data_IF_811207936541
#
_entry.id   IF_811207936541
#
_cell.length_a   1.000
_cell.length_b   1.000
_cell.length_c   1.000
_cell.angle_alpha   90.00
_cell.angle_beta   90.00
_cell.angle_gamma   90.00
#
_symmetry.space_group_name_H-M   'P 1'
#
loop_
_entity.id
_entity.type
_entity.pdbx_description
1 polymer ?
#
# COMPACT_ATOMS: atom_id res chain seq x y z
N UNK A 1 18.95 -66.09 -9.46
CA UNK A 1 18.02 -66.40 -8.23
C UNK A 1 18.86 -67.70 -7.62
N UNK A 2 19.02 -67.72 -6.21
CA UNK A 2 19.42 -68.68 -5.85
C UNK A 2 18.36 -69.18 -4.97
N UNK A 3 18.20 -70.47 -4.03
CA UNK A 3 17.64 -71.02 -3.17
C UNK A 3 18.38 -71.88 -2.52
N UNK A 4 17.91 -72.01 -0.97
CA UNK A 4 18.85 -72.81 -0.66
C UNK A 4 17.80 -74.26 -0.06
N UNK A 5 18.06 -75.33 0.23
CA UNK A 5 17.09 -76.44 0.41
C UNK A 5 17.96 -77.78 0.82
N UNK A 6 17.08 -78.76 1.97
CA UNK A 6 17.42 -79.55 2.37
C UNK A 6 16.69 -80.91 1.75
N UNK A 7 17.64 -81.69 1.04
CA UNK A 7 17.07 -83.01 0.72
C UNK A 7 18.13 -84.07 1.44
N UNK A 8 17.03 -85.25 1.57
CA UNK A 8 18.09 -86.34 2.50
C UNK A 8 18.71 -85.78 3.79
N UNK A 9 18.85 -85.13 4.34
CA UNK A 9 19.54 -84.52 5.42
C UNK A 9 20.82 -83.54 5.05
N UNK A 10 20.69 -83.63 3.56
CA UNK A 10 21.79 -82.75 3.09
C UNK A 10 21.41 -81.70 2.76
N UNK A 11 22.00 -80.10 2.72
CA UNK A 11 22.07 -78.91 2.25
C UNK A 11 22.21 -78.93 1.00
N UNK A 12 21.63 -78.45 0.17
CA UNK A 12 22.18 -77.77 -1.14
C UNK A 12 21.56 -76.54 -1.57
N UNK A 13 22.40 -75.76 -2.29
CA UNK A 13 21.55 -74.32 -3.21
C UNK A 13 21.55 -74.56 -4.76
N UNK A 14 20.53 -74.32 -4.99
CA UNK A 14 20.12 -74.54 -6.69
C UNK A 14 20.15 -73.00 -6.77
N UNK A 15 20.15 -72.74 -8.56
CA UNK A 15 20.00 -71.27 -9.45
C UNK A 15 19.71 -72.10 -10.37
N UNK A 16 18.73 -71.18 -11.28
CA UNK A 16 18.76 -71.07 -12.24
C UNK A 16 19.75 -69.72 -13.35
N UNK A 17 20.15 -70.49 -14.41
CA UNK A 17 21.21 -69.90 -14.85
C UNK A 17 20.70 -70.06 -16.63
N UNK A 18 20.35 -69.00 -16.87
CA UNK A 18 20.22 -68.57 -18.79
C UNK A 18 21.48 -68.76 -19.47
N UNK A 19 21.24 -70.04 -20.65
CA UNK A 19 22.14 -69.93 -21.46
C UNK A 19 21.84 -69.52 -22.41
N UNK A 20 22.60 -69.48 -23.97
CA UNK A 20 22.36 -68.76 -24.77
C UNK A 20 20.78 -69.49 -25.92
N UNK A 21 20.72 -70.80 -25.48
CA UNK A 21 19.71 -71.48 -26.05
C UNK A 21 18.89 -72.06 -25.35
N UNK A 22 19.26 -72.13 -23.70
CA UNK A 22 18.37 -72.78 -22.72
C UNK A 22 17.99 -72.16 -20.93
N UNK A 23 17.43 -72.75 -19.85
CA UNK A 23 17.09 -72.73 -19.15
C UNK A 23 18.10 -73.77 -18.57
N UNK A 24 19.19 -73.38 -17.29
CA UNK A 24 19.81 -74.69 -16.58
C UNK A 24 20.06 -74.44 -15.03
N UNK A 25 19.02 -75.92 -14.85
CA UNK A 25 18.58 -75.64 -13.28
C UNK A 25 20.33 -76.30 -12.70
N UNK A 26 20.76 -75.58 -11.53
CA UNK A 26 22.25 -76.07 -11.35
C UNK A 26 21.88 -76.20 -9.74
N UNK A 27 22.34 -77.57 -9.25
CA UNK A 27 22.35 -77.54 -8.00
C UNK A 27 23.57 -77.85 -7.31
N UNK A 28 24.16 -77.39 -6.13
CA UNK A 28 25.19 -77.30 -5.79
C UNK A 28 24.83 -77.71 -4.18
N UNK A 29 25.97 -79.08 -3.94
CA UNK A 29 26.21 -79.63 -2.79
C UNK A 29 27.18 -79.27 -1.60
N UNK A 30 27.25 -79.52 -0.58
CA UNK A 30 27.86 -79.14 0.35
C UNK A 30 29.51 -79.10 0.03
N UNK A 31 29.81 -80.43 -0.67
CA UNK A 31 31.14 -80.61 -1.19
C UNK A 31 31.79 -79.72 -2.26
N UNK A 32 30.81 -78.83 -3.08
CA UNK A 32 31.01 -78.03 -3.62
C UNK A 32 30.91 -78.59 -5.29
N UNK A 33 29.91 -80.11 -5.23
CA UNK A 33 30.35 -80.51 -6.83
C UNK A 33 28.41 -80.05 -7.14
N UNK A 34 28.55 -80.09 -8.53
CA UNK A 34 27.74 -79.22 -9.00
C UNK A 34 26.62 -79.92 -10.24
N UNK A 35 24.94 -80.37 -10.10
CA UNK A 35 24.64 -81.12 -10.82
C UNK A 35 24.02 -79.63 -11.67
N UNK A 36 24.63 -79.88 -13.12
CA UNK A 36 23.77 -79.38 -14.06
C UNK A 36 22.82 -79.68 -14.93
N UNK A 37 21.61 -79.61 -14.64
CA UNK A 37 20.51 -79.82 -16.02
C UNK A 37 19.60 -78.80 -16.73
N UNK A 38 20.09 -79.13 -18.20
CA UNK A 38 19.32 -77.81 -19.08
C UNK A 38 17.63 -79.09 -19.20
N UNK A 39 16.62 -77.93 -19.31
CA UNK A 39 15.76 -77.58 -19.49
C UNK A 39 15.04 -78.84 -20.79
N UNK A 40 14.45 -79.95 -20.45
CA UNK A 40 13.84 -80.25 -21.41
C UNK A 40 15.06 -82.22 -21.41
N UNK A 41 16.18 -81.84 -20.76
CA UNK A 41 17.05 -83.04 -20.87
C UNK A 41 17.03 -83.69 -19.83
N UNK A 42 17.47 -85.50 -20.37
CA UNK A 42 17.08 -86.94 -19.27
C UNK A 42 18.35 -86.73 -18.78
N UNK A 43 19.56 -85.79 -19.22
CA UNK A 43 21.22 -85.94 -18.95
C UNK A 43 21.21 -85.15 -18.68
N UNK A 44 22.21 -85.12 -17.33
CA UNK A 44 22.75 -83.89 -16.48
C UNK A 44 24.08 -84.19 -16.58
N UNK A 45 25.15 -83.01 -15.89
CA UNK A 45 26.13 -82.90 -15.96
C UNK A 45 26.72 -83.01 -14.38
N UNK A 46 27.33 -83.70 -13.62
CA UNK A 46 27.71 -83.78 -12.16
C UNK A 46 29.19 -83.66 -12.13
N UNK A 47 29.64 -82.95 -11.34
CA UNK A 47 31.35 -82.73 -10.88
C UNK A 47 31.52 -81.56 -10.74
N UNK A 48 32.83 -81.07 -10.10
CA UNK A 48 33.38 -79.89 -9.29
C UNK A 48 33.50 -78.50 -10.13
N UNK A 49 33.83 -79.40 -12.00
CA UNK A 49 34.27 -78.37 -13.09
C UNK A 49 33.37 -79.26 -14.29
N UNK A 50 32.78 -78.40 -14.91
CA UNK A 50 32.31 -78.59 -16.66
C UNK A 50 33.13 -79.87 -17.11
N UNK A 51 34.57 -79.67 -17.36
CA UNK A 51 35.07 -80.33 -18.29
C UNK A 51 35.10 -81.73 -17.58
N UNK A 52 35.39 -81.98 -16.72
CA UNK A 52 35.58 -83.19 -15.59
C UNK A 52 34.23 -83.57 -15.41
N UNK A 53 33.11 -83.15 -15.49
CA UNK A 53 31.63 -83.38 -15.44
C UNK A 53 31.62 -84.82 -16.05
N UNK A 54 30.77 -86.31 -14.45
CA UNK A 54 30.56 -87.09 -15.54
C UNK A 54 28.66 -86.94 -15.94
N UNK A 55 28.27 -87.54 -16.77
CA UNK A 55 27.22 -87.56 -17.73
C UNK A 55 26.45 -88.43 -16.76
N UNK A 56 25.25 -88.26 -16.55
CA UNK A 56 24.77 -88.95 -15.29
C UNK A 56 22.68 -88.58 -15.71
N UNK A 57 22.01 -90.03 -15.35
CA UNK A 57 20.45 -89.81 -15.89
C UNK A 57 19.64 -89.63 -14.79
N UNK A 58 19.26 -88.40 -15.37
CA UNK A 58 18.37 -87.75 -13.85
C UNK A 58 17.14 -87.57 -13.66
N UNK A 59 16.69 -88.99 -15.03
CA UNK A 59 15.07 -89.80 -14.32
C UNK A 59 15.46 -91.03 -13.32
N UNK A 60 16.76 -91.18 -12.62
CA UNK A 60 16.97 -91.99 -11.51
C UNK A 60 16.25 -91.58 -10.17
N UNK A 61 15.37 -92.23 -9.31
CA UNK A 61 14.93 -91.67 -8.10
C UNK A 61 14.95 -90.77 -7.17
N UNK A 62 16.14 -91.21 -7.33
CA UNK A 62 16.81 -90.16 -6.79
C UNK A 62 17.08 -88.44 -6.88
N UNK A 63 17.72 -87.96 -8.33
CA UNK A 63 18.32 -87.86 -8.91
C UNK A 63 17.08 -86.79 -9.29
N UNK A 64 15.22 -87.30 -9.73
CA UNK A 64 14.13 -86.58 -9.94
C UNK A 64 14.03 -86.00 -8.77
N UNK A 65 13.83 -86.50 -7.73
CA UNK A 65 13.50 -86.27 -6.51
C UNK A 65 14.29 -85.02 -5.75
N UNK A 66 15.42 -84.52 -6.13
CA UNK A 66 16.41 -83.91 -5.75
C UNK A 66 16.16 -82.71 -6.37
N UNK A 67 16.14 -83.02 -8.07
CA UNK A 67 15.47 -81.90 -9.02
C UNK A 67 14.27 -81.65 -8.53
N UNK A 68 13.15 -81.97 -8.01
CA UNK A 68 11.50 -81.66 -7.81
C UNK A 68 12.13 -80.74 -6.60
N UNK A 69 12.72 -81.16 -5.72
CA UNK A 69 12.61 -80.34 -4.91
C UNK A 69 13.55 -78.67 -5.12
N UNK A 70 14.50 -79.05 -6.04
CA UNK A 70 15.24 -77.71 -6.30
C UNK A 70 14.44 -76.61 -6.65
N UNK A 71 13.56 -77.26 -7.47
CA UNK A 71 12.84 -76.13 -8.34
C UNK A 71 11.43 -76.25 -7.47
N UNK A 72 10.91 -77.02 -6.30
CA UNK A 72 10.24 -76.37 -5.44
C UNK A 72 11.10 -75.22 -4.49
N UNK A 73 12.02 -75.36 -3.88
CA UNK A 73 12.70 -74.57 -3.29
C UNK A 73 13.06 -72.92 -4.17
N UNK A 74 13.67 -73.19 -5.42
CA UNK A 74 13.63 -71.73 -6.36
C UNK A 74 11.99 -71.04 -6.35
N UNK A 75 10.62 -71.66 -6.48
CA UNK A 75 9.28 -71.31 -6.76
C UNK A 75 8.78 -70.65 -5.60
N UNK A 76 9.37 -71.56 -4.64
CA UNK A 76 9.34 -70.50 -3.06
C UNK A 76 9.88 -69.44 -2.92
N UNK A 77 11.00 -69.45 -3.31
CA UNK A 77 11.81 -67.90 -3.44
C UNK A 77 11.46 -67.41 -4.30
N UNK A 78 11.18 -67.66 -5.33
CA UNK A 78 10.58 -66.56 -6.22
C UNK A 78 9.42 -65.96 -5.60
N UNK A 79 8.52 -66.46 -5.48
CA UNK A 79 6.60 -66.06 -4.73
C UNK A 79 7.08 -65.54 -3.23
N UNK A 80 8.59 -65.51 -2.08
CA UNK A 80 9.08 -65.15 -1.50
C UNK A 80 9.18 -63.59 -1.50
N UNK A 81 10.43 -63.22 -2.83
CA UNK A 81 10.85 -62.25 -2.63
C UNK A 81 9.61 -61.73 -3.44
N UNK A 82 8.40 -61.91 -4.57
CA UNK A 82 7.44 -60.87 -4.74
C UNK A 82 6.65 -60.36 -3.57
N UNK A 83 6.12 -61.34 -2.77
CA UNK A 83 5.46 -61.15 -1.22
C UNK A 83 6.56 -60.31 -0.64
N UNK A 84 7.55 -60.14 -0.59
CA UNK A 84 8.41 -58.74 -0.11
C UNK A 84 8.26 -57.78 -0.79
N UNK A 85 8.84 -57.47 -2.20
CA UNK A 85 8.47 -56.69 -3.13
C UNK A 85 6.83 -56.00 -3.18
N UNK A 86 5.98 -56.97 -2.98
CA UNK A 86 4.32 -56.21 -2.91
C UNK A 86 4.21 -55.66 -1.65
N UNK A 87 4.55 -56.10 -0.82
CA UNK A 87 4.87 -55.77 1.12
C UNK A 87 5.30 -53.81 1.28
N UNK A 88 6.84 -53.99 0.28
CA UNK A 88 7.41 -53.19 0.55
C UNK A 88 5.95 -51.81 0.10
N UNK A 89 5.94 -52.43 -1.62
CA UNK A 89 5.37 -51.34 -2.35
C UNK A 89 3.85 -51.01 -1.53
N UNK A 90 3.36 -51.65 -0.82
CA UNK A 90 1.87 -51.44 0.08
C UNK A 90 2.20 -50.59 1.46
N UNK A 91 3.44 -50.56 1.94
CA UNK A 91 3.89 -49.34 2.34
C UNK A 91 3.97 -48.74 2.66
N UNK A 92 5.10 -48.05 1.06
CA UNK A 92 4.96 -47.00 0.88
C UNK A 92 3.35 -46.00 0.19
N UNK A 93 3.00 -47.10 -0.53
CA UNK A 93 1.35 -46.43 -0.63
C UNK A 93 0.48 -45.85 0.95
N UNK A 94 0.68 -46.90 1.64
CA UNK A 94 0.09 -46.55 2.65
C UNK A 94 0.47 -45.34 3.37
N UNK A 95 2.07 -45.08 3.43
CA UNK A 95 2.30 -43.66 3.95
C UNK A 95 2.15 -42.09 3.04
N UNK A 96 2.44 -42.78 1.91
CA UNK A 96 1.57 -41.76 0.79
C UNK A 96 -0.13 -41.20 1.22
N UNK A 97 -0.34 -42.33 1.39
CA UNK A 97 -2.27 -41.89 1.55
C UNK A 97 -2.29 -41.70 2.76
N UNK A 98 -1.47 -41.36 4.15
CA UNK A 98 -1.27 -40.53 5.31
C UNK A 98 -1.22 -39.71 5.25
N UNK A 99 -0.02 -39.13 4.30
CA UNK A 99 0.59 -37.83 4.22
C UNK A 99 -1.01 -36.79 3.16
N UNK A 100 -1.10 -37.90 2.42
CA UNK A 100 -2.43 -37.24 1.14
C UNK A 100 -3.87 -36.61 2.84
N UNK A 101 -3.58 -37.65 3.58
CA UNK A 101 -4.94 -37.18 4.38
C UNK A 101 -4.74 -35.99 5.43
N UNK A 102 -3.39 -36.39 6.25
CA UNK A 102 -2.81 -34.65 6.69
C UNK A 102 -3.23 -33.61 5.95
N UNK A 103 -2.42 -33.45 4.38
CA UNK A 103 -2.67 -32.65 3.72
C UNK A 103 -3.93 -31.76 3.60
N UNK A 104 -4.97 -32.48 3.01
CA UNK A 104 -6.80 -32.63 3.30
C UNK A 104 -6.97 -31.89 4.06
N UNK A 105 -6.90 -32.14 5.60
CA UNK A 105 -6.93 -31.79 6.58
C UNK A 105 -6.47 -30.46 7.17
N UNK A 106 -5.50 -30.33 6.70
CA UNK A 106 -4.62 -28.69 6.39
C UNK A 106 -5.88 -28.08 5.81
N UNK A 107 -5.65 -28.32 4.81
CA UNK A 107 -6.60 -27.51 3.61
C UNK A 107 -8.11 -27.19 4.23
N UNK A 108 -8.64 -28.17 4.48
CA UNK A 108 -10.36 -28.00 5.40
C UNK A 108 -10.07 -26.90 6.43
N UNK A 109 -9.09 -26.84 7.10
CA UNK A 109 -8.81 -26.21 7.47
C UNK A 109 -8.55 -24.60 7.82
N UNK A 110 -7.95 -24.60 6.49
CA UNK A 110 -7.52 -23.35 5.77
C UNK A 110 -8.59 -22.66 5.31
N UNK A 111 -9.72 -23.34 5.21
CA UNK A 111 -10.93 -22.66 4.34
C UNK A 111 -11.89 -22.43 5.20
N UNK A 112 -12.13 -23.29 6.58
CA UNK A 112 -12.72 -23.10 7.36
C UNK A 112 -12.23 -21.61 8.45
N UNK A 113 -10.95 -21.08 8.30
CA UNK A 113 -10.54 -20.34 8.86
C UNK A 113 -10.84 -18.99 7.79
N UNK A 114 -10.51 -19.10 6.42
CA UNK A 114 -11.04 -18.57 5.75
C UNK A 114 -12.38 -17.85 5.41
N UNK A 115 -13.34 -18.65 5.82
CA UNK A 115 -14.61 -18.55 6.01
C UNK A 115 -14.63 -17.52 7.47
N UNK A 116 -14.34 -18.03 8.15
CA UNK A 116 -14.46 -17.06 9.12
C UNK A 116 -13.68 -15.46 9.17
N UNK A 117 -12.61 -15.14 8.91
CA UNK A 117 -12.29 -14.07 8.46
C UNK A 117 -13.00 -13.21 7.24
N UNK A 118 -13.80 -13.93 6.24
CA UNK A 118 -14.77 -13.36 5.72
C UNK A 118 -16.50 -12.81 6.15
N UNK A 119 -16.47 -13.80 7.29
CA UNK A 119 -17.32 -12.98 8.42
C UNK A 119 -17.02 -11.90 9.46
N UNK A 120 -15.83 -11.92 9.99
CA UNK A 120 -15.72 -10.96 10.80
C UNK A 120 -15.00 -9.30 9.89
N UNK A 121 -14.79 -9.72 8.55
CA UNK A 121 -14.62 -8.76 7.90
C UNK A 121 -16.12 -8.06 7.28
N UNK A 122 -16.68 -8.84 7.19
CA UNK A 122 -18.19 -8.24 6.76
C UNK A 122 -18.76 -7.56 8.38
N UNK A 123 -18.55 -8.38 9.39
CA UNK A 123 -19.34 -7.48 10.64
C UNK A 123 -18.43 -6.45 10.82
N UNK A 124 -17.10 -6.19 10.68
CA UNK A 124 -16.51 -5.21 10.77
C UNK A 124 -17.05 -4.27 9.56
N UNK A 125 -17.36 -4.28 8.53
CA UNK A 125 -18.03 -3.42 7.43
C UNK A 125 -19.26 -2.94 8.08
N UNK A 126 -19.86 -3.60 8.86
CA UNK A 126 -21.30 -3.66 9.45
C UNK A 126 -21.05 -2.90 10.18
N UNK A 127 -20.21 -2.50 11.30
CA UNK A 127 -19.93 -1.93 12.83
C UNK A 127 -19.68 -0.07 12.06
N UNK A 128 -19.01 -0.27 10.77
CA UNK A 128 -18.29 0.90 10.44
C UNK A 128 -19.45 1.96 10.05
N UNK A 129 -20.29 1.18 9.15
CA UNK A 129 -21.36 1.58 8.98
C UNK A 129 -22.42 1.95 9.81
N UNK A 130 -22.61 1.51 10.79
CA UNK A 130 -23.52 2.13 11.91
C UNK A 130 -22.69 3.17 12.95
N UNK A 131 -21.23 3.07 13.42
CA UNK A 131 -20.26 4.24 13.62
C UNK A 131 -20.34 5.12 12.71
N UNK A 132 -20.61 5.52 11.40
CA UNK A 132 -20.47 6.37 10.32
C UNK A 132 -21.71 7.33 10.35
N UNK A 133 -23.24 6.63 10.52
CA UNK A 133 -24.24 7.01 10.80
C UNK A 133 -24.36 7.90 12.38
N UNK A 134 -23.76 7.52 13.01
CA UNK A 134 -23.44 7.62 14.35
C UNK A 134 -23.08 8.79 14.81
N UNK A 135 -21.97 8.97 13.90
CA UNK A 135 -21.45 10.04 13.83
C UNK A 135 -21.33 11.25 13.11
N UNK A 136 -22.18 11.04 11.88
CA UNK A 136 -22.65 12.02 11.34
C UNK A 136 -24.17 12.47 11.83
N UNK A 137 -24.97 11.61 12.49
CA UNK A 137 -25.85 12.17 13.27
C UNK A 137 -25.43 13.06 15.00
N UNK A 138 -24.46 12.95 15.63
CA UNK A 138 -23.78 13.54 16.19
C UNK A 138 -23.32 15.33 16.04
N UNK A 139 -22.73 14.76 14.59
CA UNK A 139 -22.10 16.35 13.73
C UNK A 139 -23.61 17.16 13.75
N UNK A 140 -24.58 16.53 13.17
CA UNK A 140 -25.65 17.86 12.85
C UNK A 140 -25.95 17.99 13.91
N UNK A 141 -26.03 17.35 15.41
CA UNK A 141 -26.37 17.81 16.34
C UNK A 141 -25.45 18.93 17.11
N UNK A 142 -23.74 18.96 16.96
CA UNK A 142 -23.07 19.66 17.12
C UNK A 142 -23.58 21.09 16.28
N UNK A 143 -23.58 20.95 14.99
CA UNK A 143 -23.59 22.20 14.09
C UNK A 143 -24.95 23.04 14.79
N UNK A 144 -26.33 22.46 15.00
CA UNK A 144 -27.16 22.73 15.62
C UNK A 144 -27.23 23.90 17.28
N UNK A 145 -26.25 23.01 17.88
CA UNK A 145 -25.96 23.54 19.27
C UNK A 145 -25.12 25.06 18.94
N UNK A 146 -23.59 24.89 17.98
CA UNK A 146 -22.99 25.79 17.37
C UNK A 146 -23.68 27.42 17.45
N UNK A 147 -24.89 26.87 15.84
CA UNK A 147 -25.92 27.90 15.42
C UNK A 147 -26.68 28.59 16.79
N UNK A 148 -27.13 27.66 17.71
CA UNK A 148 -27.98 28.48 18.88
C UNK A 148 -26.90 29.44 19.75
N UNK A 149 -25.64 29.05 19.71
CA UNK A 149 -24.61 30.01 20.38
C UNK A 149 -23.90 31.01 19.79
N UNK A 150 -24.09 31.06 18.60
CA UNK A 150 -23.79 32.22 17.53
C UNK A 150 -24.05 33.36 17.87
N UNK A 151 -23.46 34.31 17.68
CA UNK A 151 -23.98 36.13 17.91
C UNK A 151 -24.33 36.47 16.50
N UNK A 152 -23.92 35.37 15.12
CA UNK A 152 -24.40 35.86 13.92
C UNK A 152 -26.13 35.76 13.37
N UNK A 153 -26.19 36.72 12.68
CA UNK A 153 -27.70 36.59 12.61
C UNK A 153 -27.98 35.21 11.87
N UNK A 154 -29.15 34.43 12.34
CA UNK A 154 -29.86 33.40 11.85
C UNK A 154 -30.28 33.42 10.30
N UNK A 155 -29.11 34.11 9.45
CA UNK A 155 -30.04 34.15 7.88
C UNK A 155 -29.34 33.13 7.17
N UNK A 156 -28.14 32.77 7.49
CA UNK A 156 -27.86 31.03 6.95
C UNK A 156 -27.26 29.91 8.17
N UNK A 157 -27.63 28.70 8.17
CA UNK A 157 -27.42 27.59 8.77
C UNK A 157 -25.95 27.55 8.83
N UNK A 158 -25.68 26.84 9.72
CA UNK A 158 -23.70 26.30 9.47
C UNK A 158 -23.99 24.82 8.48
N UNK A 159 -25.59 24.26 8.67
CA UNK A 159 -25.60 22.97 7.60
C UNK A 159 -25.97 23.60 6.11
N UNK A 160 -26.70 24.25 6.15
CA UNK A 160 -26.55 25.18 4.70
C UNK A 160 -25.27 25.72 3.80
N UNK A 161 -24.88 26.40 5.07
CA UNK A 161 -23.07 26.73 4.40
C UNK A 161 -22.30 25.91 4.41
N UNK A 162 -22.07 24.44 4.75
CA UNK A 162 -21.59 23.45 4.26
C UNK A 162 -22.11 22.85 3.35
N UNK A 163 -23.14 22.93 2.55
CA UNK A 163 -23.71 22.30 1.56
C UNK A 163 -23.50 22.76 0.49
N UNK A 164 -23.39 23.84 0.65
CA UNK A 164 -22.47 25.18 -0.26
C UNK A 164 -21.13 25.21 -0.76
N UNK A 165 -20.97 25.23 0.20
CA UNK A 165 -19.01 25.06 0.11
C UNK A 165 -18.88 23.96 -0.40
N UNK A 166 -19.45 22.81 0.07
CA UNK A 166 -19.31 21.15 -0.88
C UNK A 166 -19.59 20.89 -1.63
N UNK A 167 -20.75 21.90 -2.24
CA UNK A 167 -21.21 21.82 -3.89
C UNK A 167 -20.22 22.50 -4.91
N UNK A 168 -19.49 23.53 -4.34
CA UNK A 168 -18.79 24.56 -5.07
C UNK A 168 -17.06 23.50 -4.77
N UNK A 169 -16.58 23.34 -3.95
CA UNK A 169 -15.77 22.74 -3.72
C UNK A 169 -15.19 20.94 -4.04
N UNK A 170 -16.61 20.59 -4.24
CA UNK A 170 -16.50 19.10 -4.20
C UNK A 170 -16.18 18.04 -2.82
N UNK A 171 -17.16 16.59 -2.89
CA UNK A 171 -16.84 16.09 -1.72
C UNK A 171 -15.57 15.36 -1.47
N UNK A 172 -14.89 15.10 -1.96
CA UNK A 172 -13.30 14.52 -1.91
C UNK A 172 -12.56 15.63 -1.31
N UNK A 173 -12.33 17.06 -2.19
CA UNK A 173 -11.10 17.83 -1.65
C UNK A 173 -12.05 18.36 -0.04
N UNK A 174 -13.63 18.52 -0.08
CA UNK A 174 -13.66 19.12 1.52
C UNK A 174 -13.54 17.92 2.48
N UNK A 175 -13.66 16.17 2.25
CA UNK A 175 -13.53 15.41 2.81
C UNK A 175 -11.96 15.19 3.60
N UNK A 176 -11.26 15.55 2.92
CA UNK A 176 -9.39 15.66 3.11
C UNK A 176 -8.84 17.29 3.40
N UNK A 177 -9.75 17.93 3.47
CA UNK A 177 -9.35 19.70 4.52
C UNK A 177 -9.08 19.06 6.07
N UNK A 178 -8.41 20.01 6.62
CA UNK A 178 -8.71 20.19 8.43
C UNK A 178 -9.52 20.71 8.75
N UNK A 179 -10.46 20.29 9.54
CA UNK A 179 -11.43 20.11 10.59
C UNK A 179 -11.90 21.77 10.43
N UNK A 180 -10.61 22.59 11.20
CA UNK A 180 -10.43 24.01 11.04
C UNK A 180 -11.09 25.04 9.89
N UNK A 181 -10.37 24.39 9.02
CA UNK A 181 -9.95 24.41 7.59
C UNK A 181 -12.13 24.66 6.86
N UNK A 182 -12.58 23.50 7.77
CA UNK A 182 -14.18 23.04 6.89
C UNK A 182 -15.04 24.40 7.85
N UNK A 183 -14.69 24.72 8.90
CA UNK A 183 -14.89 25.80 10.07
C UNK A 183 -14.80 27.12 9.43
N UNK A 184 -13.65 27.27 9.13
CA UNK A 184 -12.95 28.74 8.50
C UNK A 184 -13.75 28.86 6.58
N UNK A 185 -13.58 27.91 6.27
CA UNK A 185 -14.81 27.86 4.91
C UNK A 185 -16.74 28.19 5.18
N UNK A 186 -16.80 27.32 6.15
CA UNK A 186 -18.14 27.79 6.48
C UNK A 186 -18.63 28.93 6.90
N UNK A 187 -17.64 29.33 7.81
CA UNK A 187 -17.92 30.87 8.25
C UNK A 187 -17.54 31.93 7.16
N UNK A 188 -16.76 32.18 6.57
CA UNK A 188 -16.43 32.67 5.49
C UNK A 188 -17.67 32.75 4.46
N UNK A 189 -18.35 31.61 4.14
CA UNK A 189 -19.19 31.76 3.11
C UNK A 189 -20.15 32.40 4.50
N UNK A 190 -20.74 32.21 5.29
CA UNK A 190 -21.56 32.65 6.29
C UNK A 190 -21.62 34.52 6.37
N UNK A 191 -20.52 34.93 6.67
CA UNK A 191 -20.43 36.39 6.61
C UNK A 191 -20.50 36.80 5.32
N UNK A 192 -20.08 36.35 4.24
CA UNK A 192 -19.80 36.97 2.73
C UNK A 192 -21.81 36.99 2.63
N UNK A 193 -22.51 36.19 2.61
CA UNK A 193 -24.12 35.76 3.08
C UNK A 193 -24.84 37.51 3.68
N UNK A 194 -24.17 37.60 5.32
CA UNK A 194 -24.97 38.45 5.82
C UNK A 194 -24.52 39.39 5.71
N UNK A 195 -23.22 39.61 5.16
CA UNK A 195 -22.81 41.49 4.56
C UNK A 195 -23.72 41.60 2.91
N UNK A 196 -23.73 40.58 2.37
CA UNK A 196 -24.76 40.60 1.08
C UNK A 196 -26.32 40.91 1.04
N UNK A 197 -26.54 40.22 2.79
CA UNK A 197 -28.15 40.59 2.68
C UNK A 197 -28.17 41.58 3.14
N UNK A 198 -27.20 42.38 4.10
CA UNK A 198 -27.46 43.80 4.49
C UNK A 198 -27.19 44.89 3.17
N UNK A 199 -27.16 45.22 2.10
CA UNK A 199 -27.39 45.73 1.09
C UNK A 199 -27.78 46.75 0.80
N UNK A 200 -28.27 47.43 2.21
CA UNK A 200 -28.85 48.88 2.30
C UNK A 200 -27.19 50.03 2.34
N UNK A 201 -26.06 49.47 2.45
CA UNK A 201 -24.77 50.69 2.26
C UNK A 201 -23.93 50.28 1.10
N UNK A 202 -23.68 51.62 0.96
CA UNK A 202 -23.04 51.74 -0.29
C UNK A 202 -21.53 51.35 -0.12
N UNK A 203 -20.86 50.81 0.98
CA UNK A 203 -19.20 50.12 1.73
C UNK A 203 -19.41 49.02 2.21
N UNK A 204 -20.18 48.13 1.79
CA UNK A 204 -20.03 46.44 2.23
C UNK A 204 -18.33 46.21 2.55
N UNK A 205 -17.75 46.02 3.98
CA UNK A 205 -16.70 45.28 4.31
C UNK A 205 -16.83 44.20 3.59
N UNK A 206 -15.95 43.09 3.03
CA UNK A 206 -15.84 41.60 2.91
C UNK A 206 -14.38 41.38 3.99
N UNK A 207 -13.91 42.30 4.91
CA UNK A 207 -12.80 41.28 5.22
C UNK A 207 -13.34 40.06 6.42
N UNK A 208 -14.41 40.30 7.33
CA UNK A 208 -14.34 39.40 8.12
C UNK A 208 -14.65 37.78 7.24
N UNK A 209 -15.06 37.89 5.96
CA UNK A 209 -15.39 36.73 5.51
C UNK A 209 -13.78 36.31 4.39
N UNK A 210 -13.31 36.94 4.10
CA UNK A 210 -12.16 36.93 3.35
C UNK A 210 -11.09 36.49 4.16
N UNK A 211 -10.53 36.93 5.41
CA UNK A 211 -9.66 36.80 6.66
C UNK A 211 -9.35 35.29 6.81
N UNK A 212 -10.98 34.65 7.41
CA UNK A 212 -10.88 32.82 7.40
C UNK A 212 -10.38 32.30 6.11
N UNK A 213 -10.60 32.53 5.12
CA UNK A 213 -9.88 32.28 3.52
C UNK A 213 -8.42 32.21 3.35
N UNK A 214 -7.55 33.11 4.22
CA UNK A 214 -6.29 33.52 4.08
C UNK A 214 -5.65 31.92 5.20
N UNK A 215 -6.36 31.48 6.57
CA UNK A 215 -5.87 30.97 6.98
C UNK A 215 -5.72 29.92 6.58
N UNK A 216 -6.95 29.54 5.69
CA UNK A 216 -7.07 28.03 5.18
C UNK A 216 -5.83 27.84 4.18
N UNK A 217 -5.35 28.79 3.47
CA UNK A 217 -4.59 28.54 2.33
C UNK A 217 -3.44 28.31 3.02
N UNK A 218 -3.04 29.17 4.19
CA UNK A 218 -1.64 28.84 5.25
C UNK A 218 -1.80 27.27 5.55
N UNK A 219 -2.97 26.60 6.12
CA UNK A 219 -3.22 25.70 6.87
C UNK A 219 -2.90 24.37 5.78
N UNK A 220 -4.08 25.04 4.55
CA UNK A 220 -3.40 23.54 3.60
C UNK A 220 -2.35 23.44 2.59
N UNK A 221 -1.89 24.51 2.59
CA UNK A 221 -0.99 24.82 1.36
C UNK A 221 0.18 24.86 2.24
N UNK A 222 0.92 25.97 2.64
CA UNK A 222 2.03 25.96 3.39
C UNK A 222 2.48 25.45 4.41
N UNK A 223 1.68 25.13 5.70
CA UNK A 223 2.46 24.61 6.75
C UNK A 223 2.83 23.07 6.15
N UNK A 224 1.76 22.18 5.53
CA UNK A 224 2.32 20.89 5.16
C UNK A 224 3.45 20.86 3.97
N UNK A 225 3.53 21.82 3.56
CA UNK A 225 4.93 22.12 2.34
C UNK A 225 6.25 22.15 3.35
N UNK A 226 6.35 23.28 4.63
CA UNK A 226 7.16 23.57 5.02
C UNK A 226 7.07 22.26 6.06
N UNK A 227 6.68 22.16 6.66
CA UNK A 227 6.68 21.12 7.53
C UNK A 227 7.31 19.63 7.31
N UNK A 228 6.98 19.35 5.60
CA UNK A 228 7.62 17.95 5.13
C UNK A 228 8.96 18.49 4.50
N UNK A 229 9.20 19.79 3.81
CA UNK A 229 9.93 20.31 3.25
C UNK A 229 11.82 19.99 4.32
N UNK A 230 11.51 20.28 5.53
CA UNK A 230 12.44 20.50 6.35
C UNK A 230 12.76 19.47 6.78
N UNK A 231 11.51 18.14 7.25
CA UNK A 231 11.89 16.62 7.47
C UNK A 231 12.62 16.25 6.48
N UNK A 232 12.33 16.36 5.14
CA UNK A 232 13.44 15.88 3.89
C UNK A 232 14.55 16.38 3.89
N UNK A 233 15.50 17.84 4.34
CA UNK A 233 16.09 18.13 4.31
C UNK A 233 17.11 17.52 5.49
N UNK A 234 16.74 17.72 7.26
CA UNK A 234 16.91 16.74 7.87
C UNK A 234 17.59 15.43 7.45
N UNK A 235 16.64 14.75 6.85
CA UNK A 235 16.90 13.14 6.21
C UNK A 235 17.85 13.40 5.34
N UNK A 236 18.86 14.22 4.73
CA UNK A 236 19.31 14.64 3.12
C UNK A 236 21.24 14.55 4.08
N UNK A 237 20.62 15.45 5.13
CA UNK A 237 21.63 16.15 5.89
C UNK A 237 22.41 14.50 7.29
N UNK A 238 23.10 13.65 6.77
CA UNK A 238 23.33 12.57 7.25
C UNK A 238 24.62 13.04 8.91
N UNK A 239 24.63 13.75 8.75
CA UNK A 239 25.38 14.59 9.97
C UNK A 239 24.88 14.58 11.12
N UNK A 240 23.81 14.98 11.13
CA UNK A 240 22.59 15.86 12.40
C UNK A 240 21.95 14.59 13.08
N UNK A 241 22.10 15.26 14.40
CA UNK A 241 21.49 14.01 15.34
C UNK A 241 20.18 14.70 14.89
N UNK A 242 19.17 13.80 15.12
CA UNK A 242 17.37 13.80 15.36
C UNK A 242 17.20 15.00 16.83
N UNK A 243 17.84 15.14 17.25
CA UNK A 243 17.51 15.73 18.78
C UNK A 243 17.59 17.21 18.46
N UNK A 244 18.81 17.52 17.47
CA UNK A 244 19.12 19.03 17.89
C UNK A 244 18.38 19.93 16.44
N UNK A 245 17.42 20.66 16.90
CA UNK A 245 16.46 21.56 16.33
C UNK A 245 17.27 22.81 15.32
N UNK A 246 18.55 21.92 14.41
CA UNK A 246 19.14 22.88 13.62
C UNK A 246 18.78 23.85 12.53
N UNK A 247 18.83 24.62 12.67
CA UNK A 247 18.56 25.37 11.70
C UNK A 247 18.74 25.60 10.27
N UNK A 248 17.72 25.25 8.88
CA UNK A 248 18.21 24.59 7.56
C UNK A 248 18.04 26.36 6.61
N UNK A 249 19.52 26.62 6.39
CA UNK A 249 18.96 27.50 6.09
C UNK A 249 19.06 27.45 3.79
N UNK A 250 17.73 28.08 3.21
CA UNK A 250 17.23 28.12 2.36
C UNK A 250 16.96 29.46 1.53
N UNK A 251 18.13 29.57 1.11
CA UNK A 251 18.40 31.26 0.48
C UNK A 251 17.91 31.90 1.56
N UNK A 252 17.36 33.16 1.51
CA UNK A 252 16.60 33.79 2.86
C UNK A 252 16.11 33.30 4.17
N UNK A 253 15.52 32.17 3.75
CA UNK A 253 14.43 31.40 4.83
C UNK A 253 15.33 30.93 5.65
N UNK A 254 15.19 31.34 7.00
CA UNK A 254 15.89 30.14 8.28
C UNK A 254 14.60 29.15 8.61
N UNK A 255 14.93 27.75 8.01
CA UNK A 255 13.99 26.73 8.29
C UNK A 255 14.33 26.07 9.59
N UNK A 256 13.06 26.09 10.63
CA UNK A 256 13.61 25.46 11.84
C UNK A 256 12.19 24.71 12.42
N UNK A 257 12.22 23.89 12.97
CA UNK A 257 10.99 23.36 13.66
C UNK A 257 10.00 24.01 14.07
N UNK A 258 8.73 23.57 13.88
CA UNK A 258 7.82 24.42 14.27
C UNK A 258 7.95 26.24 13.54
N UNK A 259 8.66 26.50 12.83
CA UNK A 259 8.66 27.83 12.45
C UNK A 259 7.16 28.14 11.61
N UNK A 260 7.08 29.45 12.01
CA UNK A 260 5.93 30.56 11.53
C UNK A 260 6.46 30.93 9.77
N UNK A 261 5.83 29.86 8.59
CA UNK A 261 6.17 30.07 7.33
C UNK A 261 4.87 30.82 6.79
N UNK A 262 4.80 31.51 5.46
CA UNK A 262 3.78 32.53 5.47
C UNK A 262 3.82 31.57 3.62
N UNK A 263 2.65 32.23 2.58
CA UNK A 263 2.74 32.40 1.64
C UNK A 263 3.79 33.33 0.96
N UNK A 264 4.06 33.77 1.69
CA UNK A 264 5.29 34.93 0.90
C UNK A 264 6.41 34.15 1.16
N UNK A 265 6.78 33.61 1.89
CA UNK A 265 7.64 32.53 2.03
C UNK A 265 8.10 31.61 0.90
N UNK A 266 6.87 30.43 0.44
CA UNK A 266 6.54 29.58 -0.37
C UNK A 266 6.52 30.00 -1.45
N UNK A 267 6.64 31.14 -2.35
CA UNK A 267 5.98 31.48 -3.38
C UNK A 267 7.90 31.62 -3.79
N UNK A 268 8.55 31.94 -3.13
CA UNK A 268 10.03 32.51 -3.79
C UNK A 268 11.00 31.55 -3.89
N UNK A 269 10.45 30.39 -3.25
CA UNK A 269 10.88 29.03 -3.57
C UNK A 269 10.67 28.41 -4.51
N UNK A 270 9.36 29.01 -5.46
CA UNK A 270 8.93 27.80 -6.27
C UNK A 270 9.72 28.54 -7.75
N UNK A 271 9.32 29.93 -7.94
CA UNK A 271 9.72 30.40 -8.71
C UNK A 271 10.39 31.87 -8.75
N UNK A 272 11.28 31.67 -10.12
CA UNK A 272 11.95 33.28 -9.99
C UNK A 272 11.05 34.39 -11.07
N UNK A 273 10.16 33.85 -11.23
CA UNK A 273 8.82 34.93 -11.93
C UNK A 273 7.54 34.73 -11.30
N UNK A 274 6.57 35.36 -11.33
CA UNK A 274 5.50 35.17 -11.23
C UNK A 274 4.55 36.07 -11.36
N UNK A 275 3.08 36.39 -11.90
CA UNK A 275 2.11 36.96 -11.88
C UNK A 275 1.43 37.47 -10.40
N UNK A 276 1.27 39.06 -10.74
CA UNK A 276 1.14 39.27 -9.20
C UNK A 276 -0.18 40.29 -9.66
N UNK A 277 -1.16 40.85 -8.65
CA UNK A 277 -1.55 41.86 -8.33
C UNK A 277 -0.85 43.48 -8.65
N UNK A 278 -1.41 44.21 -9.61
CA UNK A 278 -0.97 45.52 -9.60
C UNK A 278 -1.59 46.42 -8.33
N UNK A 279 -0.61 47.20 -7.70
CA UNK A 279 -1.40 47.76 -6.57
C UNK A 279 -2.40 49.14 -6.75
N UNK A 280 -2.33 49.45 -8.15
CA UNK A 280 -3.31 50.31 -8.63
C UNK A 280 -4.70 49.47 -8.17
N UNK A 281 -4.60 48.31 -8.97
CA UNK A 281 -5.45 47.30 -9.33
C UNK A 281 -6.27 46.75 -7.94
N UNK A 282 -5.63 46.46 -6.76
CA UNK A 282 -6.00 46.36 -5.42
C UNK A 282 -6.85 47.91 -4.63
N UNK A 283 -6.80 48.99 -5.31
CA UNK A 283 -7.48 49.76 -4.24
C UNK A 283 -8.86 50.15 -5.02
N UNK A 284 -9.00 49.61 -6.14
CA UNK A 284 -10.54 49.87 -6.97
C UNK A 284 -11.40 49.32 -5.91
N UNK A 285 -12.46 49.52 -5.99
CA UNK A 285 -14.12 49.38 -5.58
C UNK A 285 -14.38 48.18 -6.57
N UNK A 286 -14.17 48.36 -7.52
CA UNK A 286 -14.54 46.95 -8.89
C UNK A 286 -13.40 46.65 -9.29
N UNK A 287 -13.62 45.11 -10.05
CA UNK A 287 -13.04 44.78 -10.48
C UNK A 287 -12.49 45.46 -11.57
N UNK A 288 -11.12 45.60 -12.13
CA UNK A 288 -10.40 46.10 -12.80
C UNK A 288 -10.47 45.41 -14.63
N UNK A 289 -11.03 45.99 -15.56
CA UNK A 289 -11.11 45.31 -16.85
C UNK A 289 -9.73 45.03 -17.54
N UNK A 290 -8.58 45.82 -17.16
CA UNK A 290 -7.01 46.04 -17.68
C UNK A 290 -5.71 45.64 -16.91
N UNK A 291 -4.83 45.58 -17.47
CA UNK A 291 -3.68 45.91 -15.90
C UNK A 291 -3.96 45.54 -14.03
N UNK A 292 -4.91 43.87 -14.12
CA UNK A 292 -4.93 43.79 -13.46
C UNK A 292 -4.06 42.81 -12.99
N UNK A 293 -3.13 42.46 -13.70
CA UNK A 293 -1.88 41.42 -13.28
C UNK A 293 -0.23 42.08 -13.33
N UNK A 294 0.67 41.95 -13.17
CA UNK A 294 1.91 42.04 -13.82
C UNK A 294 2.96 40.85 -13.43
N UNK A 295 4.21 40.66 -14.41
CA UNK A 295 5.20 39.46 -13.97
C UNK A 295 6.21 40.34 -13.11
N UNK A 296 6.18 40.00 -11.45
CA UNK A 296 7.39 39.89 -10.69
C UNK A 296 8.56 39.20 -11.25
N UNK A 297 10.10 39.33 -10.99
CA UNK A 297 11.17 38.85 -11.42
C UNK A 297 12.02 38.83 -10.21
N UNK A 298 12.40 37.95 -9.24
CA UNK A 298 13.29 37.82 -8.28
C UNK A 298 14.27 36.75 -8.19
N UNK A 299 15.47 36.77 -9.22
CA UNK A 299 16.46 35.96 -8.94
C UNK A 299 17.79 36.15 -8.09
N UNK A 300 17.49 37.26 -6.71
CA UNK A 300 18.71 37.80 -5.80
C UNK A 300 18.26 36.67 -4.49
N UNK A 301 17.11 36.13 -4.60
CA UNK A 301 16.67 35.36 -3.34
C UNK A 301 17.02 34.28 -2.63
N UNK A 302 17.07 33.36 -3.58
CA UNK A 302 17.14 31.68 -3.45
C UNK A 302 17.90 31.36 -5.12
N UNK A 303 18.84 30.50 -4.34
CA UNK A 303 19.83 29.99 -5.15
C UNK A 303 19.49 29.24 -6.55
N UNK A 304 20.04 28.97 -7.74
CA UNK A 304 19.65 27.50 -8.26
C UNK A 304 19.53 26.40 -7.48
N UNK A 305 20.47 26.28 -7.17
CA UNK A 305 21.10 24.64 -5.70
C UNK A 305 19.44 24.59 -5.27
N UNK A 306 18.94 25.69 -4.62
CA UNK A 306 18.27 25.21 -2.67
C UNK A 306 16.94 25.28 -4.69
N UNK A 307 16.53 25.76 -5.08
CA UNK A 307 15.38 25.72 -6.08
C UNK A 307 15.59 24.12 -6.76
N UNK A 308 16.36 23.87 -7.19
CA UNK A 308 16.48 21.90 -7.85
C UNK A 308 16.28 21.08 -6.42
N UNK A 309 16.89 21.57 -5.05
CA UNK A 309 16.61 20.67 -4.20
C UNK A 309 15.03 20.70 -3.83
N UNK A 310 14.56 22.12 -3.72
CA UNK A 310 12.73 21.83 -3.69
C UNK A 310 12.19 21.41 -4.95
N UNK A 311 12.57 20.78 -5.73
CA UNK A 311 12.30 20.37 -7.03
C UNK A 311 12.03 18.22 -6.44
N UNK A 312 13.18 18.26 -6.16
CA UNK A 312 13.66 16.98 -5.85
C UNK A 312 12.81 16.58 -4.89
N UNK A 313 12.81 17.29 -3.84
CA UNK A 313 11.63 17.24 -2.68
C UNK A 313 10.29 16.87 -3.20
N UNK A 314 9.79 17.76 -4.18
CA UNK A 314 8.40 17.68 -4.81
C UNK A 314 8.46 16.89 -5.35
N UNK A 315 8.92 15.93 -6.21
CA UNK A 315 9.38 14.77 -6.89
C UNK A 315 9.45 13.75 -6.07
N UNK A 316 9.57 13.56 -4.78
CA UNK A 316 9.70 12.52 -3.70
C UNK A 316 8.72 12.34 -2.77
N UNK A 317 8.06 13.70 -2.76
CA UNK A 317 6.90 13.87 -1.41
C UNK A 317 6.02 13.15 -2.31
N UNK A 318 5.08 12.42 -1.52
CA UNK A 318 3.93 11.73 -1.94
C UNK A 318 2.68 12.43 -1.00
N UNK A 319 2.32 13.72 -1.56
CA UNK A 319 1.35 13.95 -1.06
C UNK A 319 0.71 14.97 -2.18
N UNK A 320 -0.71 14.97 -2.57
CA UNK A 320 -1.34 15.49 -3.44
C UNK A 320 -0.99 17.17 -4.06
N UNK A 321 -0.58 17.74 -2.91
CA UNK A 321 -0.39 19.33 -3.08
C UNK A 321 1.31 19.29 -4.06
N UNK A 322 2.26 18.10 -4.29
CA UNK A 322 3.62 18.10 -4.48
C UNK A 322 3.59 18.28 -6.32
N UNK A 323 2.22 17.78 -6.97
CA UNK A 323 1.74 17.86 -8.37
C UNK A 323 1.59 19.17 -8.36
N UNK A 324 0.36 19.78 -7.62
CA UNK A 324 0.09 21.26 -7.87
C UNK A 324 1.32 22.47 -8.07
N UNK A 325 2.21 21.94 -6.48
CA UNK A 325 3.16 23.04 -6.29
C UNK A 325 4.76 22.78 -7.43
N UNK A 326 4.91 21.27 -8.08
CA UNK A 326 5.85 21.74 -9.54
C UNK A 326 5.13 21.94 -10.35
N UNK A 327 3.84 22.69 -10.89
CA UNK A 327 3.63 23.73 -11.28
C UNK A 327 4.26 25.28 -11.79
N UNK A 328 5.83 25.40 -11.00
CA UNK A 328 6.06 26.30 -10.33
C UNK A 328 5.54 27.59 -10.66
N UNK A 329 5.58 28.42 -11.89
CA UNK A 329 5.06 29.62 -12.13
C UNK A 329 4.19 29.40 -11.57
N UNK A 330 2.42 28.93 -11.98
CA UNK A 330 1.04 28.60 -11.58
C UNK A 330 0.81 28.41 -10.30
N UNK A 331 1.97 27.75 -9.42
CA UNK A 331 1.71 27.92 -7.87
C UNK A 331 1.52 29.06 -7.49
N UNK A 332 2.82 29.45 -7.92
CA UNK A 332 4.05 30.66 -7.12
C UNK A 332 3.14 32.00 -7.65
N UNK A 333 2.63 32.00 -8.80
CA UNK A 333 1.43 33.06 -9.07
C UNK A 333 -0.06 33.02 -8.38
N UNK A 334 -0.35 31.92 -8.30
CA UNK A 334 -1.52 31.82 -7.50
C UNK A 334 -1.76 31.74 -5.82
N UNK A 335 -0.54 31.59 -5.28
CA UNK A 335 0.22 31.83 -3.77
C UNK A 335 -0.22 33.00 -3.36
N UNK A 336 0.91 34.08 -4.67
CA UNK A 336 1.19 35.74 -4.52
C UNK A 336 -0.11 36.26 -4.68
N UNK A 337 -0.60 36.07 -5.15
CA UNK A 337 -2.48 36.39 -5.81
C UNK A 337 -3.32 36.47 -3.93
N UNK A 338 -3.04 34.74 -3.94
CA UNK A 338 -4.07 34.91 -2.79
C UNK A 338 -3.36 35.57 -1.46
N UNK A 339 -2.23 35.36 -1.25
CA UNK A 339 -1.62 36.60 -0.47
C UNK A 339 -2.10 37.90 -0.24
N UNK A 340 -1.53 38.51 -1.27
CA UNK A 340 -2.35 39.82 -1.68
C UNK A 340 -3.82 40.12 -1.08
N UNK A 341 -4.74 39.06 -1.83
CA UNK A 341 -6.24 39.61 -1.40
C UNK A 341 -6.37 39.06 0.68
N UNK A 342 -5.77 38.20 1.14
CA UNK A 342 -5.57 37.73 2.37
C UNK A 342 -4.76 39.17 3.37
N UNK A 343 -4.26 40.02 2.76
CA UNK A 343 -3.42 40.65 2.97
C UNK A 343 -4.58 41.76 2.91
N UNK A 344 -4.92 41.98 2.49
CA UNK A 344 -6.40 43.18 2.27
C UNK A 344 -7.31 43.31 3.48
N UNK A 345 -8.02 41.24 2.91
CA UNK A 345 -8.92 41.01 4.82
C UNK A 345 -7.81 41.25 6.09
N UNK A 346 -6.87 40.78 6.12
CA UNK A 346 -6.10 40.90 7.55
C UNK A 346 -5.56 42.38 7.74
N UNK A 347 -5.81 43.47 6.97
CA UNK A 347 -5.06 45.31 7.47
C UNK A 347 -7.00 45.99 7.38
N UNK A 348 -6.68 46.69 7.99
CA UNK A 348 -7.58 47.86 7.75
C UNK A 348 -7.92 48.40 6.92
N UNK A 349 -7.39 47.65 5.69
CA UNK A 349 -8.37 48.41 4.22
C UNK A 349 -9.67 47.37 3.79
N UNK A 350 -10.77 48.21 3.82
CA UNK A 350 -11.89 47.17 3.81
C UNK A 350 -11.62 46.82 2.32
N UNK A 351 -12.32 45.26 2.45
CA UNK A 351 -12.14 44.35 1.29
C UNK A 351 -13.33 44.42 0.67
N UNK A 352 -13.25 45.03 -0.88
CA UNK A 352 -14.47 45.01 -1.53
C UNK A 352 -14.74 43.69 -2.14
N UNK A 353 -16.22 43.68 -2.59
CA UNK A 353 -16.92 42.17 -3.13
C UNK A 353 -15.59 41.56 -4.14
N UNK A 354 -15.39 42.14 -4.98
CA UNK A 354 -14.85 41.52 -6.53
C UNK A 354 -13.36 41.06 -5.78
N UNK A 355 -12.87 41.39 -4.46
CA UNK A 355 -11.47 40.81 -4.73
C UNK A 355 -12.10 39.32 -3.52
N UNK A 356 -12.91 39.79 -2.17
CA UNK A 356 -13.22 38.41 -1.76
C UNK A 356 -13.51 37.24 -3.00
N UNK A 357 -14.51 37.77 -3.62
CA UNK A 357 -14.83 36.83 -4.66
C UNK A 357 -13.78 36.24 -5.64
N UNK A 358 -12.74 37.11 -5.66
CA UNK A 358 -11.56 36.46 -6.46
C UNK A 358 -10.87 35.22 -5.62
N UNK A 359 -10.86 35.93 -4.40
CA UNK A 359 -10.09 35.09 -3.47
C UNK A 359 -11.02 33.65 -2.72
N UNK A 360 -12.11 33.46 -3.13
CA UNK A 360 -12.63 32.68 -3.01
C UNK A 360 -12.81 31.90 -4.48
N UNK A 361 -12.84 32.30 -5.43
CA UNK A 361 -12.59 31.50 -6.76
C UNK A 361 -10.97 30.56 -6.70
N UNK A 362 -10.07 31.65 -6.46
CA UNK A 362 -8.58 30.79 -5.95
C UNK A 362 -8.36 30.01 -5.16
N UNK A 363 -9.18 29.74 -3.84
CA UNK A 363 -9.13 28.57 -2.92
C UNK A 363 -10.12 27.68 -3.39
N UNK A 364 -11.42 28.20 -3.62
CA UNK A 364 -12.25 27.01 -3.38
C UNK A 364 -13.22 26.85 -4.82
N UNK A 365 -12.77 27.61 -5.62
CA UNK A 365 -13.75 27.77 -6.80
C UNK A 365 -14.72 28.05 -7.36
N UNK A 366 -15.46 28.00 -8.56
CA UNK A 366 -16.68 28.77 -9.31
C UNK A 366 -17.23 27.17 -10.09
N UNK A 367 -18.15 27.46 -10.51
CA UNK A 367 -18.85 26.27 -11.67
C UNK A 367 -17.92 26.51 -12.60
N UNK A 368 -17.39 26.99 -13.04
CA UNK A 368 -16.41 27.28 -14.23
C UNK A 368 -14.59 27.58 -14.17
N UNK A 369 -14.72 27.86 -13.01
CA UNK A 369 -12.97 27.98 -12.53
C UNK A 369 -12.74 26.60 -11.38
N UNK A 370 -11.85 25.96 -11.73
CA UNK A 370 -11.17 25.01 -10.04
C UNK A 370 -10.28 25.68 -9.06
N UNK A 371 -10.89 25.49 -7.92
CA UNK A 371 -10.34 26.31 -7.16
C UNK A 371 -9.13 25.70 -6.26
N UNK A 372 -7.73 25.84 -6.18
CA UNK A 372 -6.89 25.65 -5.76
C UNK A 372 -6.77 24.16 -5.14
N UNK A 373 -8.02 24.17 -3.47
CA UNK A 373 -8.24 23.11 -3.54
C UNK A 373 -8.62 21.76 -4.02
N UNK A 374 -9.18 22.45 -5.05
CA UNK A 374 -10.17 21.39 -6.12
C UNK A 374 -8.87 20.56 -6.41
N UNK A 375 -8.09 21.68 -7.15
CA UNK A 375 -6.63 21.07 -8.23
C UNK A 375 -6.15 20.15 -7.25
N UNK A 376 -5.32 20.64 -5.93
CA UNK A 376 -4.52 19.81 -5.22
C UNK A 376 -5.22 18.24 -5.26
N UNK A 377 -6.82 18.46 -4.67
CA UNK A 377 -7.30 17.11 -4.60
C UNK A 377 -7.93 16.63 -5.94
N UNK A 378 -8.07 16.54 -7.18
CA UNK A 378 -8.36 16.49 -8.08
C UNK A 378 -7.89 15.18 -8.39
N UNK A 379 -6.39 14.59 -8.86
CA UNK A 379 -6.10 13.58 -8.64
C UNK A 379 -5.19 12.75 -7.51
N UNK A 380 -6.34 12.68 -6.44
CA UNK A 380 -5.73 11.95 -5.54
C UNK A 380 -6.62 10.12 -5.59
N UNK A 381 -7.28 10.05 -7.10
CA UNK A 381 -7.76 8.67 -7.62
C UNK A 381 -6.17 7.80 -7.76
N UNK A 382 -5.26 8.36 -7.41
CA UNK A 382 -3.76 7.47 -7.61
C UNK A 382 -3.22 7.15 -5.87
N UNK A 383 -4.14 7.59 -5.64
CA UNK A 383 -3.54 7.53 -3.94
C UNK A 383 -4.80 6.71 -3.05
N UNK A 384 -5.01 5.89 -3.47
CA UNK A 384 -6.64 5.51 -2.47
C UNK A 384 -5.70 4.90 -1.34
N UNK A 385 -4.59 4.88 -0.33
CA UNK A 385 -4.09 4.99 0.92
C UNK A 385 -4.04 6.00 1.58
N UNK A 386 -3.85 7.19 1.18
CA UNK A 386 -2.95 8.32 2.03
C UNK A 386 -4.26 8.90 2.68
N UNK A 387 -5.41 9.11 2.47
CA UNK A 387 -6.51 10.07 3.21
C UNK A 387 -6.95 9.35 4.39
N UNK A 388 -6.56 8.29 5.41
CA UNK A 388 -6.39 7.31 6.07
C UNK A 388 -5.44 7.64 7.07
N UNK A 389 -4.17 8.34 6.50
CA UNK A 389 -2.54 8.54 7.18
C UNK A 389 -2.66 9.84 7.70
N UNK A 390 -3.03 10.25 8.99
CA UNK A 390 -3.15 11.25 9.72
C UNK A 390 -4.39 12.38 10.33
N UNK A 391 -5.60 11.46 10.62
CA UNK A 391 -6.28 11.51 11.58
C UNK A 391 -5.41 12.10 12.67
N UNK A 392 -4.29 12.88 13.23
CA UNK A 392 -3.49 13.29 14.26
C UNK A 392 -4.35 14.32 14.96
N UNK A 393 -4.46 13.82 16.10
CA UNK A 393 -4.83 14.19 17.27
C UNK A 393 -5.14 15.57 16.70
N UNK A 394 -6.42 16.33 17.15
CA UNK A 394 -6.77 18.00 17.51
C UNK A 394 -5.45 18.06 18.86
N UNK A 395 -4.78 18.86 18.51
CA UNK A 395 -3.95 19.24 19.39
C UNK A 395 -4.73 20.63 19.08
N UNK A 396 -5.71 21.41 19.96
CA UNK A 396 -6.09 22.43 20.76
C UNK A 396 -4.57 23.05 20.34
N UNK A 397 -4.18 24.44 19.43
CA UNK A 397 -3.31 25.02 19.19
C UNK A 397 -4.31 26.12 19.56
N UNK A 398 -4.66 26.89 20.56
CA UNK A 398 -5.61 27.98 20.49
C UNK A 398 -3.86 28.94 20.26
N UNK A 399 -3.99 29.10 18.74
CA UNK A 399 -2.88 30.47 18.75
C UNK A 399 -3.89 32.32 17.74
N UNK A 400 -3.56 32.87 19.18
CA UNK A 400 -3.93 34.37 18.21
C UNK A 400 -2.41 34.66 17.42
N UNK A 401 -2.43 34.78 16.44
CA UNK A 401 -1.23 35.31 16.38
C UNK A 401 -1.33 36.83 16.36
N UNK A 402 0.27 37.16 17.35
CA UNK A 402 0.15 38.20 17.76
C UNK A 402 1.31 39.12 16.80
N UNK A 403 0.91 39.88 15.92
CA UNK A 403 1.75 40.69 15.02
C UNK A 403 2.54 41.31 15.24
N UNK A 404 3.84 41.34 15.11
CA UNK A 404 4.99 42.65 15.69
C UNK A 404 4.10 43.44 14.46
N UNK A 405 4.31 44.65 14.78
CA UNK A 405 3.88 45.71 14.08
C UNK A 405 5.66 46.09 13.33
N UNK A 406 5.77 45.96 11.61
CA UNK A 406 6.90 46.25 11.17
C UNK A 406 5.73 46.68 9.99
#
# INVERSE_FOLDING_TARGET
MAAEFYYNKCRYTCCIVNTASSQELRIRNERGEVLAVENGKTIGLQGKRRENSKRVNVSQPYLYNLIKAAMNALEIADKSRMLMEQEAVIEKQNEQVELLKQELEIFQRNKILSLEQEDKLLHLQNQLKEHEFLVEKQKKKILKLEDAQSQFPQTISLENAEKQVKSKLGLLAWNCLHPASQRDLRNAYRYYKMIKTEEFTTSADYSDAGHPLGLVAEREIVNPFFKQLYQFLLTKNTSVSFFEKTPILLGSINLIVDGEYTLGDLRILLSQQWQTFTKLSLQQETMPKTNLYYTVERSDKISQADRLLVQQFLQQWKHPLSLWLAQSYIAASTIDQIRKLRNIAAHSNSMHLWQFTELWFLLVGSKTRKGVLQEIHHNSSLTENVCHAVKEKAVTFNYFPTYSSI
#
